data_IF_552266419278
#
_entry.id   IF_552266419278
#
_cell.length_a   1.000
_cell.length_b   1.000
_cell.length_c   1.000
_cell.angle_alpha   90.00
_cell.angle_beta   90.00
_cell.angle_gamma   90.00
#
_symmetry.space_group_name_H-M   'P 1'
#
loop_
_entity.id
_entity.type
_entity.pdbx_description
1 polymer ?
#
# COMPACT_ATOMS: atom_id res chain seq x y z
N UNK A 1 -20.23 -27.73 3.07
CA UNK A 1 -20.37 -26.51 3.94
C UNK A 1 -18.80 -27.07 5.04
N UNK A 2 -17.73 -26.16 4.19
CA UNK A 2 -16.17 -26.37 5.65
C UNK A 2 -16.50 -26.02 6.36
N UNK A 3 -15.84 -26.45 7.14
CA UNK A 3 -15.73 -26.49 8.76
C UNK A 3 -15.09 -24.98 8.65
N UNK A 4 -15.06 -24.09 9.64
CA UNK A 4 -14.16 -22.56 9.89
C UNK A 4 -12.78 -22.96 10.25
N UNK A 5 -12.69 -24.32 11.15
CA UNK A 5 -11.51 -24.21 11.15
C UNK A 5 -10.44 -25.54 10.02
N UNK A 6 -10.98 -25.62 9.36
CA UNK A 6 -10.17 -26.74 8.49
C UNK A 6 -9.73 -25.70 7.07
N UNK A 7 -10.37 -24.57 6.88
CA UNK A 7 -10.04 -23.34 5.82
C UNK A 7 -8.95 -22.61 6.44
N UNK A 8 -8.78 -22.57 7.43
CA UNK A 8 -7.96 -21.85 8.81
C UNK A 8 -6.65 -22.26 8.91
N UNK A 9 -6.66 -23.50 8.43
CA UNK A 9 -5.24 -24.50 9.32
C UNK A 9 -4.09 -24.67 7.97
N UNK A 10 -5.07 -24.15 6.81
CA UNK A 10 -4.19 -24.37 5.39
C UNK A 10 -3.23 -22.99 5.06
N UNK A 11 -4.15 -21.89 5.71
CA UNK A 11 -3.84 -20.60 4.96
C UNK A 11 -2.34 -19.88 6.24
N UNK A 12 -1.68 -19.74 6.09
CA UNK A 12 -0.51 -18.63 6.57
C UNK A 12 -1.22 -17.26 6.53
N UNK A 13 -1.30 -16.68 8.35
CA UNK A 13 -2.47 -15.54 8.16
C UNK A 13 -1.47 -14.54 8.99
N UNK A 14 -1.82 -13.54 8.57
CA UNK A 14 -0.94 -12.17 9.29
C UNK A 14 -2.63 -11.23 9.38
N UNK A 15 -1.73 -10.42 10.72
CA UNK A 15 -2.35 -9.24 11.04
C UNK A 15 -1.48 -7.92 11.27
N UNK A 16 -2.00 -6.94 10.40
CA UNK A 16 -0.93 -5.69 10.69
C UNK A 16 -1.85 -4.69 10.93
N UNK A 17 -1.08 -3.84 12.27
CA UNK A 17 -1.93 -2.39 12.66
C UNK A 17 -1.29 -1.46 11.79
N UNK A 18 -2.23 -0.85 10.75
CA UNK A 18 -2.21 -0.01 9.54
C UNK A 18 -3.09 0.98 9.97
N UNK A 19 -2.60 2.47 9.77
CA UNK A 19 -3.81 3.24 9.58
C UNK A 19 -4.30 3.34 8.30
N UNK A 20 -5.74 3.92 8.18
CA UNK A 20 -6.62 3.94 7.21
C UNK A 20 -5.68 4.51 5.62
N UNK A 21 -4.52 5.70 5.98
CA UNK A 21 -3.73 6.40 5.10
C UNK A 21 -2.94 5.48 4.06
N UNK A 22 -2.30 4.68 5.22
CA UNK A 22 -1.50 3.90 5.23
C UNK A 22 -1.34 2.50 4.37
N UNK A 23 -2.64 1.73 4.25
CA UNK A 23 -3.05 0.63 4.18
C UNK A 23 -2.68 0.34 2.37
N UNK A 24 -2.95 1.39 1.37
CA UNK A 24 -2.25 1.15 0.35
C UNK A 24 -1.33 1.02 0.05
N UNK A 25 0.15 1.70 0.67
CA UNK A 25 1.55 1.29 1.24
C UNK A 25 1.74 0.17 1.74
N UNK A 26 1.14 0.05 2.70
CA UNK A 26 1.47 -1.31 2.96
C UNK A 26 0.98 -2.32 2.15
N UNK A 27 0.05 -2.96 1.48
CA UNK A 27 -0.70 -2.98 0.47
C UNK A 27 0.34 -3.90 -0.52
N UNK A 28 0.91 -2.67 -1.45
CA UNK A 28 1.78 -2.54 -2.68
C UNK A 28 3.53 -3.49 -2.17
N UNK A 29 3.96 -2.80 -0.53
CA UNK A 29 4.84 -3.37 -0.24
C UNK A 29 4.89 -4.55 0.20
N UNK A 30 3.83 -5.18 0.59
CA UNK A 30 4.08 -6.62 0.90
C UNK A 30 4.13 -7.64 0.03
N UNK A 31 2.68 -6.83 -1.53
CA UNK A 31 2.24 -7.55 -2.38
C UNK A 31 4.70 -7.77 -3.04
N UNK A 32 4.94 -6.65 -3.09
CA UNK A 32 6.62 -6.76 -3.64
C UNK A 32 7.55 -7.41 -2.84
N UNK A 33 7.10 -7.52 -1.40
CA UNK A 33 8.28 -8.05 -0.45
C UNK A 33 8.28 -9.90 -0.77
N UNK A 34 7.09 -9.88 -0.85
CA UNK A 34 6.03 -11.68 -1.58
C UNK A 34 6.81 -11.87 -2.50
N UNK A 35 6.67 -11.05 -3.33
CA UNK A 35 6.46 -11.64 -4.87
C UNK A 35 5.50 -12.26 -5.40
N UNK A 36 3.98 -11.85 -5.12
CA UNK A 36 2.96 -12.09 -5.32
C UNK A 36 2.96 -11.64 -6.77
N UNK A 37 2.47 -12.50 -7.63
CA UNK A 37 1.69 -12.72 -8.90
C UNK A 37 0.57 -12.28 -9.34
N UNK A 38 -0.62 -12.85 -8.24
CA UNK A 38 -1.47 -12.56 -8.15
C UNK A 38 -2.14 -12.52 -6.58
N UNK A 39 -3.39 -11.48 -6.45
CA UNK A 39 -3.75 -11.41 -5.05
C UNK A 39 -5.26 -11.33 -5.20
N UNK A 40 -6.44 -11.21 -4.13
CA UNK A 40 -7.49 -10.54 -3.88
C UNK A 40 -7.42 -9.92 -2.90
N UNK A 41 -8.16 -8.55 -3.11
CA UNK A 41 -8.21 -7.58 -2.34
C UNK A 41 -9.24 -7.44 -1.94
N UNK A 42 -9.57 -7.45 -0.61
CA UNK A 42 -11.37 -7.16 -0.36
C UNK A 42 -10.86 -5.88 0.64
N UNK A 43 -12.23 -5.09 -0.16
CA UNK A 43 -12.91 -3.42 0.48
C UNK A 43 -14.06 -3.98 1.04
N UNK A 44 -14.49 -3.37 2.26
CA UNK A 44 -15.52 -3.01 2.82
C UNK A 44 -17.16 -2.28 2.31
N UNK A 45 -16.45 -1.46 0.83
CA UNK A 45 -17.29 -0.75 0.40
C UNK A 45 -17.00 -0.21 -1.29
N UNK A 46 -18.39 -0.47 -2.08
CA UNK A 46 -18.10 0.37 -3.50
C UNK A 46 -17.18 1.10 -4.04
N UNK A 47 -17.10 2.12 -3.09
CA UNK A 47 -16.40 3.35 -3.24
C UNK A 47 -15.42 3.51 -3.11
N UNK A 48 -14.71 2.39 -1.91
CA UNK A 48 -13.35 2.07 -1.44
C UNK A 48 -13.03 0.97 -2.89
N UNK A 49 -13.48 0.30 -2.87
CA UNK A 49 -12.83 -0.71 -4.01
C UNK A 49 -12.48 -0.49 -5.29
N UNK A 50 -13.54 0.98 -5.89
CA UNK A 50 -13.48 1.84 -7.14
C UNK A 50 -11.92 2.73 -6.95
N UNK A 51 -12.08 3.44 -5.88
CA UNK A 51 -10.82 4.43 -5.47
C UNK A 51 -9.60 3.33 -5.29
N UNK A 52 -9.55 2.32 -4.28
CA UNK A 52 -8.32 1.58 -4.83
C UNK A 52 -7.63 0.81 -5.74
N UNK A 53 -8.82 0.62 -6.18
CA UNK A 53 -8.30 -0.11 -8.24
C UNK A 53 -7.62 1.03 -8.42
N UNK A 54 -8.48 2.13 -8.86
CA UNK A 54 -8.27 3.27 -9.56
C UNK A 54 -6.55 4.06 -9.22
N UNK A 55 -6.07 3.66 -7.90
CA UNK A 55 -4.83 4.48 -6.86
C UNK A 55 -3.98 3.70 -7.50
N UNK A 56 -4.22 2.21 -7.66
CA UNK A 56 -3.14 0.94 -7.80
C UNK A 56 -3.02 1.19 -9.32
N UNK A 57 -3.97 1.25 -10.12
CA UNK A 57 -3.33 1.52 -11.42
C UNK A 57 -2.52 2.64 -11.68
N UNK A 58 -2.56 3.79 -11.03
CA UNK A 58 -1.94 4.79 -11.54
C UNK A 58 -0.59 4.74 -10.88
N UNK A 59 -0.17 3.82 -10.03
CA UNK A 59 0.84 3.52 -9.89
C UNK A 59 1.33 2.40 -10.40
N UNK A 60 0.67 1.99 -11.38
CA UNK A 60 1.55 0.55 -12.47
C UNK A 60 1.05 -0.38 -12.09
N UNK A 61 0.16 -0.98 -11.22
CA UNK A 61 -0.19 -1.91 -10.90
C UNK A 61 -1.57 -2.55 -11.35
N UNK A 62 -0.97 -3.38 -12.44
CA UNK A 62 -2.41 -4.22 -13.04
C UNK A 62 -3.42 -4.64 -12.16
N UNK A 63 -4.37 -4.11 -11.68
CA UNK A 63 -5.62 -3.91 -11.07
C UNK A 63 -6.95 -4.02 -11.72
N UNK A 64 -7.93 -4.76 -11.17
CA UNK A 64 -9.39 -4.68 -11.79
C UNK A 64 -10.10 -4.85 -10.34
N UNK A 65 -11.37 -4.27 -10.41
CA UNK A 65 -12.53 -3.85 -9.29
C UNK A 65 -13.43 -4.86 -9.92
N UNK A 66 -14.15 -5.35 -8.93
CA UNK A 66 -15.50 -5.92 -8.83
C UNK A 66 -16.10 -5.33 -7.66
N UNK A 67 -17.19 -4.58 -8.54
CA UNK A 67 -18.21 -4.17 -7.41
C UNK A 67 -19.84 -3.73 -7.76
N UNK A 68 -20.84 -3.69 -7.22
CA UNK A 68 -21.91 -3.73 -7.71
C UNK A 68 -22.41 -2.70 -8.59
N UNK A 69 -21.83 -1.25 -8.85
CA UNK A 69 -22.13 -0.66 -10.15
C UNK A 69 -21.23 -1.20 -11.27
N UNK A 70 -20.63 -2.38 -11.27
CA UNK A 70 -20.18 -3.18 -12.75
C UNK A 70 -21.02 -3.58 -13.37
N UNK A 71 -22.02 -3.51 -14.82
CA UNK A 71 -22.30 -4.73 -15.31
C UNK A 71 -21.88 -6.30 -15.43
N UNK A 72 -22.66 -7.17 -15.41
CA UNK A 72 -22.48 -8.34 -15.33
C UNK A 72 -20.95 -8.98 -16.60
N UNK A 73 -20.87 -8.15 -17.86
CA UNK A 73 -20.18 -8.21 -19.03
C UNK A 73 -18.94 -7.64 -18.32
N UNK A 74 -19.23 -6.85 -17.56
CA UNK A 74 -17.66 -6.39 -17.00
C UNK A 74 -16.66 -6.65 -15.99
N UNK A 75 -17.97 -7.49 -14.51
CA UNK A 75 -17.56 -8.47 -14.02
C UNK A 75 -16.82 -10.23 -14.61
N UNK A 76 -17.50 -9.69 -16.09
CA UNK A 76 -16.98 -11.81 -16.61
C UNK A 76 -15.60 -11.18 -16.98
N UNK A 77 -15.51 -9.73 -17.52
CA UNK A 77 -14.27 -9.56 -17.93
C UNK A 77 -13.43 -9.63 -17.12
N UNK A 78 -13.41 -9.29 -15.90
CA UNK A 78 -12.42 -8.61 -14.91
C UNK A 78 -12.13 -9.92 -14.77
N UNK A 79 -13.14 -11.23 -14.45
CA UNK A 79 -12.36 -12.29 -13.83
C UNK A 79 -11.68 -12.92 -14.93
N UNK A 80 -12.14 -12.62 -15.90
CA UNK A 80 -11.50 -13.72 -17.26
C UNK A 80 -10.14 -12.97 -16.78
N UNK A 81 -9.76 -11.71 -17.33
CA UNK A 81 -8.52 -11.25 -16.82
C UNK A 81 -7.57 -11.85 -16.13
N UNK A 82 -8.58 -11.65 -15.01
CA UNK A 82 -7.63 -12.35 -13.30
C UNK A 82 -7.19 -13.53 -13.73
N UNK A 83 -7.97 -14.84 -13.91
CA UNK A 83 -7.87 -15.86 -14.28
C UNK A 83 -6.42 -16.00 -15.33
N UNK A 84 -7.00 -15.38 -16.20
CA UNK A 84 -5.64 -15.45 -17.51
C UNK A 84 -4.10 -14.41 -16.89
N UNK A 85 -3.94 -14.09 -15.65
CA UNK A 85 -2.77 -13.21 -15.47
C UNK A 85 -2.52 -11.74 -15.86
N UNK A 86 -3.83 -11.39 -16.79
CA UNK A 86 -3.49 -9.97 -17.22
C UNK A 86 -3.72 -8.92 -16.47
N UNK A 87 -3.95 -9.90 -14.87
CA UNK A 87 -4.33 -8.97 -13.77
C UNK A 87 -3.59 -9.16 -13.03
N UNK A 88 -2.90 -8.36 -12.01
CA UNK A 88 -1.64 -8.81 -10.63
C UNK A 88 -2.99 -8.83 -9.75
N UNK A 89 -3.76 -7.72 -9.49
CA UNK A 89 -4.82 -7.41 -8.15
C UNK A 89 -6.30 -7.53 -8.73
N UNK A 90 -6.96 -8.26 -8.02
CA UNK A 90 -8.20 -7.91 -8.32
C UNK A 90 -8.97 -7.63 -6.89
N UNK A 91 -9.40 -5.92 -6.71
CA UNK A 91 -10.09 -5.51 -6.33
C UNK A 91 -11.73 -5.51 -5.91
N UNK A 92 -12.10 -6.25 -4.75
CA UNK A 92 -13.56 -6.55 -4.82
C UNK A 92 -14.37 -6.44 -3.26
N UNK A 93 -15.58 -6.45 -3.93
CA UNK A 93 -16.53 -6.16 -2.36
C UNK A 93 -17.18 -7.70 -1.92
N UNK A 94 -17.75 -8.24 -0.92
CA UNK A 94 -17.78 -8.87 -0.61
C UNK A 94 -19.04 -9.47 -1.10
N UNK A 95 -19.84 -9.13 -1.80
CA UNK A 95 -21.08 -8.53 -2.74
C UNK A 95 -20.44 -9.27 -3.37
N UNK A 96 -19.94 -8.43 -4.33
CA UNK A 96 -19.67 -8.96 -6.02
C UNK A 96 -18.51 -10.17 -6.02
N UNK A 97 -18.09 -10.49 -4.90
CA UNK A 97 -17.22 -11.89 -4.95
C UNK A 97 -17.98 -12.92 -4.84
N UNK A 98 -19.13 -12.52 -4.22
CA UNK A 98 -19.81 -13.61 -3.87
C UNK A 98 -20.41 -14.49 -5.37
N UNK A 99 -20.67 -15.52 -5.09
CA UNK A 99 -20.74 -16.89 -6.47
C UNK A 99 -20.05 -16.84 -7.63
N UNK A 100 -19.04 -16.38 -7.31
CA UNK A 100 -17.45 -16.31 -8.06
C UNK A 100 -17.00 -17.12 -7.81
N UNK A 101 -16.57 -18.29 -9.01
CA UNK A 101 -15.80 -19.55 -9.00
C UNK A 101 -14.02 -18.80 -9.29
N UNK A 102 -13.41 -18.12 -7.93
CA UNK A 102 -12.10 -17.58 -7.52
C UNK A 102 -11.29 -18.71 -6.78
N UNK A 103 -10.23 -19.46 -6.90
CA UNK A 103 -10.05 -20.19 -5.72
C UNK A 103 -8.70 -20.35 -5.89
N UNK A 104 -7.95 -20.72 -5.17
CA UNK A 104 -6.37 -20.90 -5.32
C UNK A 104 -5.31 -19.87 -5.53
N UNK A 105 -5.98 -18.80 -4.98
CA UNK A 105 -5.13 -17.34 -5.61
C UNK A 105 -4.03 -17.45 -4.30
N UNK A 106 -2.69 -17.12 -5.00
CA UNK A 106 -1.22 -17.01 -3.80
C UNK A 106 -1.85 -16.11 -2.66
N UNK A 107 -2.54 -15.25 -2.83
CA UNK A 107 -2.77 -14.79 -1.28
C UNK A 107 -3.95 -13.73 -1.32
N UNK A 108 -5.07 -13.48 -0.31
CA UNK A 108 -5.89 -13.03 0.26
C UNK A 108 -4.94 -11.69 1.25
N UNK A 109 -5.73 -10.61 0.87
CA UNK A 109 -5.70 -8.88 1.06
C UNK A 109 -7.45 -8.83 1.81
N UNK A 110 -7.17 -8.42 2.73
CA UNK A 110 -8.40 -7.92 3.89
C UNK A 110 -7.94 -6.55 3.80
N UNK A 111 -7.96 -5.69 2.77
CA UNK A 111 -7.47 -4.35 3.51
C UNK A 111 -8.52 -3.71 4.19
N UNK A 112 -9.66 -4.06 4.57
CA UNK A 112 -10.57 -3.67 5.48
C UNK A 112 -11.07 -5.11 6.21
N UNK A 113 -11.29 -5.03 7.66
CA UNK A 113 -11.42 -5.88 8.21
C UNK A 113 -13.01 -5.79 7.92
N UNK A 114 -13.48 -7.61 8.06
CA UNK A 114 -15.11 -7.64 7.06
C UNK A 114 -15.80 -7.37 8.56
N UNK A 115 -16.98 -6.90 8.28
CA UNK A 115 -18.42 -6.28 9.19
C UNK A 115 -18.15 -7.26 9.61
N UNK A 116 -18.32 -8.45 8.70
CA UNK A 116 -18.98 -9.86 9.73
C UNK A 116 -17.75 -10.62 9.74
N UNK A 117 -17.28 -11.27 11.09
CA UNK A 117 -16.54 -12.48 11.16
C UNK A 117 -16.63 -13.75 10.34
N UNK A 118 -17.81 -14.16 9.93
CA UNK A 118 -18.16 -15.29 9.12
C UNK A 118 -17.61 -15.13 7.53
N UNK A 119 -17.39 -13.80 7.38
CA UNK A 119 -16.94 -13.07 5.60
C UNK A 119 -15.58 -13.26 5.71
N UNK A 120 -14.93 -13.27 6.86
CA UNK A 120 -13.40 -13.81 6.77
C UNK A 120 -12.78 -14.61 6.37
N UNK A 121 -13.56 -15.87 6.86
CA UNK A 121 -13.58 -17.02 6.79
C UNK A 121 -13.47 -17.67 4.82
N UNK A 122 -14.85 -16.82 4.67
CA UNK A 122 -15.10 -16.84 3.29
C UNK A 122 -14.67 -16.16 2.38
N UNK A 123 -13.27 -15.28 3.00
CA UNK A 123 -12.49 -14.40 1.76
C UNK A 123 -11.08 -15.30 1.77
N UNK A 124 -10.55 -15.92 3.19
CA UNK A 124 -9.63 -16.46 3.07
C UNK A 124 -9.75 -18.02 2.81
N UNK A 125 -10.85 -18.19 2.20
CA UNK A 125 -11.02 -19.92 1.69
C UNK A 125 -10.98 -19.75 0.01
N UNK A 126 -11.05 -18.55 -0.34
CA UNK A 126 -10.18 -18.45 -2.16
C UNK A 126 -8.94 -18.42 -1.88
N UNK A 127 -8.02 -18.67 -0.84
CA UNK A 127 -6.77 -19.58 -1.00
C UNK A 127 -6.19 -20.50 -0.40
N UNK A 128 -5.00 -21.24 -0.24
CA UNK A 128 -4.59 -21.86 0.54
C UNK A 128 -5.51 -23.58 0.62
N UNK A 129 -5.66 -23.96 -1.01
CA UNK A 129 -6.73 -24.99 -1.23
C UNK A 129 -5.74 -26.01 -1.50
N UNK A 130 -5.99 -27.35 -2.13
CA UNK A 130 -5.42 -28.32 -2.65
C UNK A 130 -3.98 -28.92 -2.14
N UNK A 131 -3.46 -28.36 -1.41
CA UNK A 131 -2.26 -29.16 -0.67
C UNK A 131 -1.68 -27.72 -0.78
N UNK A 132 -1.51 -26.67 -1.43
CA UNK A 132 -0.91 -25.49 -1.42
C UNK A 132 -1.26 -24.60 -0.45
N UNK A 133 -0.04 -24.01 0.23
CA UNK A 133 -0.08 -22.43 1.60
C UNK A 133 -0.43 -21.41 0.62
N UNK A 134 -1.25 -20.98 1.47
CA UNK A 134 -1.91 -19.55 0.58
C UNK A 134 -1.98 -18.65 2.12
N UNK A 135 -1.93 -17.47 1.69
CA UNK A 135 -1.76 -16.11 2.33
C UNK A 135 -2.68 -15.10 2.39
N UNK A 136 -3.07 -15.11 3.72
CA UNK A 136 -4.20 -13.89 4.12
C UNK A 136 -3.10 -13.16 5.01
N UNK A 137 -3.34 -11.62 4.56
CA UNK A 137 -3.00 -10.29 5.29
C UNK A 137 -4.22 -9.61 5.22
N UNK A 138 -4.32 -9.16 6.87
CA UNK A 138 -5.14 -8.44 7.16
C UNK A 138 -4.80 -7.30 7.72
N UNK A 139 -5.20 -5.66 7.16
CA UNK A 139 -4.83 -4.49 7.85
C UNK A 139 -5.62 -4.19 8.81
N UNK A 140 -5.34 -3.89 10.01
CA UNK A 140 -6.69 -3.49 10.99
C UNK A 140 -5.85 -2.02 11.62
N UNK A 141 -7.01 -1.06 11.64
CA UNK A 141 -7.03 -0.21 11.87
C UNK A 141 -7.21 0.16 13.10
N UNK A 142 -7.29 1.12 13.83
CA UNK A 142 -7.60 1.40 15.28
C UNK A 142 -9.08 1.37 15.85
N UNK A 143 -10.07 1.86 14.61
CA UNK A 143 -11.49 2.17 14.99
C UNK A 143 -11.64 0.46 14.66
N UNK A 144 -11.15 -0.67 14.74
CA UNK A 144 -11.30 -1.71 14.15
C UNK A 144 -11.30 -2.72 15.15
N UNK A 145 -11.16 -2.21 16.40
CA UNK A 145 -11.33 -3.01 18.04
C UNK A 145 -12.22 -4.11 18.04
N UNK A 146 -13.80 -3.55 17.62
CA UNK A 146 -14.62 -4.64 18.10
C UNK A 146 -14.81 -5.44 16.70
N UNK A 147 -14.49 -5.53 15.93
CA UNK A 147 -14.48 -6.50 14.46
C UNK A 147 -13.38 -7.34 15.05
N UNK A 148 -12.38 -7.06 15.29
CA UNK A 148 -10.97 -7.65 15.86
C UNK A 148 -11.52 -8.86 16.37
N UNK A 149 -12.43 -8.26 17.81
CA UNK A 149 -12.99 -9.40 19.27
C UNK A 149 -13.89 -9.98 18.68
N UNK A 150 -14.20 -9.90 17.60
CA UNK A 150 -15.98 -10.65 17.14
C UNK A 150 -14.89 -11.82 16.10
N UNK A 151 -13.68 -11.41 15.38
CA UNK A 151 -12.72 -12.17 14.63
C UNK A 151 -12.07 -13.46 15.86
N UNK A 152 -11.37 -12.78 17.16
CA UNK A 152 -10.96 -13.40 17.92
C UNK A 152 -11.88 -14.53 18.72
N UNK A 153 -13.42 -14.27 18.63
CA UNK A 153 -14.31 -15.31 19.00
C UNK A 153 -14.45 -16.23 17.96
N UNK A 154 -14.89 -15.90 16.71
CA UNK A 154 -15.11 -16.82 15.73
C UNK A 154 -13.85 -18.18 15.34
N UNK A 155 -12.57 -17.48 15.85
CA UNK A 155 -11.37 -18.18 15.54
C UNK A 155 -11.32 -18.89 16.63
N UNK A 156 -11.73 -18.50 18.27
CA UNK A 156 -11.49 -19.50 19.32
C UNK A 156 -9.99 -19.14 19.46
N UNK A 157 -9.33 -17.62 19.52
CA UNK A 157 -8.00 -17.70 19.29
C UNK A 157 -7.64 -15.59 19.50
N UNK A 158 -6.61 -15.60 20.18
CA UNK A 158 -6.10 -14.10 20.17
C UNK A 158 -5.44 -13.90 19.07
N UNK A 159 -5.33 -12.79 17.94
CA UNK A 159 -4.88 -12.63 16.91
C UNK A 159 -3.52 -11.89 17.43
N UNK A 160 -2.25 -12.34 17.05
CA UNK A 160 -1.10 -11.45 17.05
C UNK A 160 -1.13 -10.57 15.86
N UNK A 161 -1.42 -9.00 16.36
CA UNK A 161 -1.06 -7.80 15.37
C UNK A 161 -0.24 -7.30 15.68
N UNK A 162 0.85 -7.26 14.57
CA UNK A 162 1.82 -6.53 14.47
C UNK A 162 1.81 -4.80 13.66
N UNK A 163 2.95 -4.72 13.53
CA UNK A 163 3.38 -3.05 13.07
C UNK A 163 3.48 -3.65 11.68
N UNK A 164 3.93 -2.28 10.42
CA UNK A 164 4.59 -2.60 9.28
C UNK A 164 5.86 -1.83 9.55
N UNK A 165 6.73 -2.59 9.00
CA UNK A 165 8.30 -2.01 9.05
C UNK A 165 8.10 -1.60 7.60
N UNK A 166 8.55 -0.32 7.63
CA UNK A 166 8.23 0.22 5.74
C UNK A 166 9.80 0.46 5.34
N UNK A 167 10.27 -0.11 4.47
CA UNK A 167 11.54 0.15 3.86
C UNK A 167 11.64 1.44 3.22
N UNK A 168 11.06 2.21 3.00
CA UNK A 168 11.10 3.25 2.97
C UNK A 168 11.48 5.02 4.35
N UNK A 169 11.55 3.98 5.26
CA UNK A 169 11.53 4.63 6.83
C UNK A 169 12.88 4.59 7.09
N UNK A 170 13.86 3.53 6.21
CA UNK A 170 15.22 3.15 6.52
C UNK A 170 16.27 4.66 6.14
N UNK A 171 16.71 4.88 6.94
CA UNK A 171 17.50 5.79 6.60
C UNK A 171 18.47 5.43 5.20
N UNK A 172 18.23 6.20 4.12
CA UNK A 172 19.35 5.61 3.28
C UNK A 172 20.57 6.37 3.43
N UNK A 173 21.16 5.40 3.72
CA UNK A 173 23.02 5.80 4.25
C UNK A 173 23.17 6.72 3.31
N UNK A 174 23.22 8.10 3.55
CA UNK A 174 24.23 8.82 2.36
C UNK A 174 25.38 8.35 2.54
N UNK A 175 25.10 7.89 0.56
CA UNK A 175 26.57 7.19 0.08
C UNK A 175 27.62 8.22 0.77
N UNK A 176 28.61 8.37 1.60
CA UNK A 176 29.35 9.15 1.40
C UNK A 176 30.76 8.64 0.21
N UNK A 177 30.02 9.52 -0.91
CA UNK A 177 31.03 8.91 -2.14
C UNK A 177 32.55 9.46 -1.63
N UNK A 178 33.44 9.60 -0.83
CA UNK A 178 34.23 9.07 -0.30
C UNK A 178 35.30 10.44 -1.00
N UNK A 179 34.85 11.76 -2.28
CA UNK A 179 35.35 12.36 -2.56
C UNK A 179 35.19 13.79 -1.39
N UNK A 180 36.35 13.64 -0.41
CA UNK A 180 36.62 15.12 0.39
C UNK A 180 38.11 14.98 -0.72
N UNK A 181 37.94 16.41 -1.17
CA UNK A 181 39.29 16.93 -1.86
C UNK A 181 39.52 17.43 0.04
N UNK A 182 40.74 16.96 0.11
CA UNK A 182 41.53 17.55 1.10
C UNK A 182 42.22 18.65 0.10
N UNK A 183 41.99 19.51 0.10
CA UNK A 183 42.43 20.94 0.31
C UNK A 183 44.02 20.74 1.03
N UNK A 184 44.96 20.58 0.10
CA UNK A 184 46.30 20.86 1.53
C UNK A 184 46.25 22.50 1.79
N UNK A 185 46.30 22.07 3.13
CA UNK A 185 46.88 23.24 4.36
C UNK A 185 48.55 24.14 3.14
N UNK A 186 48.16 25.10 2.69
CA UNK A 186 49.09 26.08 2.14
C UNK A 186 48.69 27.32 3.01
N UNK A 187 49.33 28.03 3.97
CA UNK A 187 50.03 29.24 4.11
C UNK A 187 48.65 30.01 4.30
N UNK A 188 48.84 30.01 5.85
CA UNK A 188 48.26 31.29 7.09
C UNK A 188 48.68 32.85 6.17
N UNK A 189 48.47 33.43 5.51
CA UNK A 189 48.21 34.81 5.23
C UNK A 189 48.40 35.16 6.55
N UNK A 190 49.07 36.17 6.72
CA UNK A 190 48.88 37.24 7.70
C UNK A 190 47.84 37.80 8.10
N UNK A 191 46.90 38.26 8.96
CA UNK A 191 45.97 39.27 9.32
C UNK A 191 46.01 40.02 9.39
N UNK A 192 47.08 41.15 8.86
CA UNK A 192 47.45 42.17 8.78
C UNK A 192 47.37 43.41 7.49
N UNK A 193 47.28 42.13 6.69
CA UNK A 193 47.27 42.65 4.85
C UNK A 193 45.53 43.05 4.24
N UNK A 194 44.67 42.93 5.28
CA UNK A 194 43.74 43.14 4.94
C UNK A 194 42.58 44.57 4.66
N UNK A 195 43.58 45.45 5.23
CA UNK A 195 43.10 46.58 5.13
C UNK A 195 43.62 47.73 4.34
N UNK A 196 43.73 47.36 2.95
CA UNK A 196 43.81 48.37 1.86
C UNK A 196 43.55 47.08 0.91
N UNK A 197 41.72 47.29 0.65
CA UNK A 197 41.13 46.56 -0.83
C UNK A 197 39.95 48.70 -0.92
N UNK A 198 40.03 48.83 -2.34
CA UNK A 198 39.14 50.20 -2.66
C UNK A 198 38.31 49.80 -2.71
N UNK A 199 37.34 50.38 -2.25
CA UNK A 199 35.60 50.53 -2.21
C UNK A 199 34.90 50.59 -3.52
N UNK A 200 34.28 49.16 -3.92
CA UNK A 200 33.76 49.60 -5.55
C UNK A 200 32.02 49.74 -5.33
N UNK A 201 32.01 50.70 -6.19
CA UNK A 201 31.13 51.61 -6.62
C UNK A 201 29.79 50.64 -6.59
N UNK A 202 28.84 51.22 -6.00
CA UNK A 202 27.37 50.89 -5.80
C UNK A 202 27.12 51.22 -7.59
N UNK A 203 26.48 50.10 -8.32
CA UNK A 203 25.97 50.22 -9.76
C UNK A 203 24.02 50.71 -9.44
N UNK A 204 23.50 51.60 -10.25
CA UNK A 204 22.27 52.07 -9.69
C UNK A 204 21.25 51.26 -10.10
N UNK A 205 20.41 51.22 -8.62
CA UNK A 205 18.90 50.37 -9.01
C UNK A 205 18.27 50.90 -10.30
N UNK A 206 17.22 49.81 -11.18
CA UNK A 206 16.77 50.21 -12.49
C UNK A 206 15.49 50.82 -11.34
N UNK A 207 14.34 51.25 -12.63
CA UNK A 207 13.42 52.10 -12.41
C UNK A 207 11.66 51.20 -12.27
N UNK A 208 11.39 51.84 -11.50
CA UNK A 208 10.40 50.79 -11.34
C UNK A 208 9.20 51.03 -12.31
N UNK A 209 8.77 50.12 -12.35
CA UNK A 209 7.22 50.01 -13.71
C UNK A 209 5.95 50.91 -12.71
N UNK A 210 5.21 51.76 -13.80
CA UNK A 210 3.95 52.36 -12.39
C UNK A 210 3.19 51.34 -12.88
N UNK A 211 2.40 51.38 -11.27
CA UNK A 211 0.67 50.54 -11.17
C UNK A 211 -0.17 51.30 -12.39
N UNK A 212 -0.74 50.38 -12.82
CA UNK A 212 -1.67 50.71 -13.58
C UNK A 212 -2.90 50.49 -12.83
N UNK A 213 -4.14 51.67 -12.86
CA UNK A 213 -5.51 51.72 -12.55
C UNK A 213 -6.51 50.53 -12.77
N UNK A 214 -7.47 50.00 -12.53
CA UNK A 214 -8.58 49.61 -13.06
C UNK A 214 -9.44 50.76 -13.41
N UNK A 215 -10.46 50.45 -14.27
CA UNK A 215 -11.66 51.05 -14.97
C UNK A 215 -12.61 50.37 -14.42
#
# INVERSE_FOLDING_TARGET
VARPNETASTVEQHFYSVGDDDKRRALKQIVRQRGLTQAFVFVNSKLGCARLARSLEREGLKTTALHGDKSQDERLKALAAFKAGEVDLLVATDVAARGLDIKDVPAVFNFDVPFNAEDYVHRIGRTGRAGASGLAVTFVSASDGRLVADLEKLLKKKLDIEAVEYEEDRPRGRINDGRRHWREEGELGDPRDALDAPRAERAPRPPERPRGRPA
#
